data_IF_158470999656
#
_entry.id   IF_158470999656
#
_cell.length_a   1.000
_cell.length_b   1.000
_cell.length_c   1.000
_cell.angle_alpha   90.00
_cell.angle_beta   90.00
_cell.angle_gamma   90.00
#
_symmetry.space_group_name_H-M   'P 1'
#
loop_
_entity.id
_entity.type
_entity.pdbx_description
1 polymer ?
#
# COMPACT_ATOMS: atom_id res chain seq x y z
N UNK A 1 -34.08 -56.68 -1.60
CA UNK A 1 -34.82 -55.54 -1.12
C UNK A 1 -33.72 -55.31 -0.51
N UNK A 2 -32.53 -54.08 -0.98
CA UNK A 2 -31.98 -52.93 0.02
C UNK A 2 -32.40 -51.86 0.11
N UNK A 3 -32.68 -50.64 0.54
CA UNK A 3 -33.22 -49.41 0.90
C UNK A 3 -31.66 -48.73 0.86
N UNK A 4 -31.32 -47.81 -0.53
CA UNK A 4 -30.63 -46.79 -0.58
C UNK A 4 -30.92 -45.78 0.44
N UNK A 5 -30.67 -45.43 1.56
CA UNK A 5 -30.49 -44.01 2.33
C UNK A 5 -29.69 -43.05 1.50
N UNK A 6 -30.54 -41.95 1.11
CA UNK A 6 -29.44 -40.90 0.48
C UNK A 6 -29.23 -39.70 1.58
N UNK A 7 -28.11 -39.76 2.02
CA UNK A 7 -27.43 -38.49 2.46
C UNK A 7 -27.89 -37.28 1.95
N UNK A 8 -27.98 -36.15 3.16
CA UNK A 8 -28.30 -34.83 2.39
C UNK A 8 -27.03 -34.39 2.61
N UNK A 9 -26.20 -33.81 1.58
CA UNK A 9 -25.27 -33.01 1.68
C UNK A 9 -25.91 -31.73 2.42
N UNK A 10 -25.35 -31.59 3.34
CA UNK A 10 -25.43 -30.04 4.31
C UNK A 10 -24.33 -29.23 3.79
N UNK A 11 -24.48 -28.53 2.74
CA UNK A 11 -23.29 -27.48 2.07
C UNK A 11 -23.72 -26.42 2.63
N UNK A 12 -23.00 -25.67 3.62
CA UNK A 12 -23.37 -24.70 4.31
C UNK A 12 -22.66 -23.99 3.36
N UNK A 13 -23.41 -23.39 1.94
CA UNK A 13 -22.71 -22.25 1.08
C UNK A 13 -22.67 -20.90 1.72
N UNK A 14 -21.33 -20.74 2.82
CA UNK A 14 -21.04 -18.85 2.60
C UNK A 14 -20.81 -18.51 1.51
N UNK A 15 -21.65 -17.72 1.21
CA UNK A 15 -21.48 -17.04 -0.23
C UNK A 15 -20.41 -16.11 -0.14
N UNK A 16 -19.42 -16.75 -0.85
CA UNK A 16 -18.13 -15.88 -0.22
C UNK A 16 -18.35 -14.85 -1.74
N UNK A 17 -18.64 -13.70 -1.49
CA UNK A 17 -18.73 -12.49 -2.20
C UNK A 17 -17.67 -12.03 -2.88
N UNK A 18 -17.90 -12.85 -4.20
CA UNK A 18 -16.71 -12.53 -5.22
C UNK A 18 -16.13 -11.15 -5.21
N UNK A 19 -15.13 -10.89 -4.66
CA UNK A 19 -14.51 -9.68 -4.88
C UNK A 19 -14.32 -9.31 -6.08
N UNK A 20 -14.55 -7.65 -6.19
CA UNK A 20 -14.28 -7.35 -7.82
C UNK A 20 -13.07 -6.96 -8.45
N UNK A 21 -12.23 -6.42 -7.59
CA UNK A 21 -10.76 -6.95 -7.93
C UNK A 21 -9.91 -7.82 -6.64
N UNK A 22 -8.69 -8.31 -7.15
CA UNK A 22 -8.33 -9.11 -6.27
C UNK A 22 -6.82 -9.54 -7.28
N UNK A 23 -5.57 -9.00 -6.56
CA UNK A 23 -4.00 -8.73 -7.44
C UNK A 23 -3.60 -9.62 -5.69
N UNK A 24 -2.41 -10.21 -6.34
CA UNK A 24 -1.55 -10.83 -5.36
C UNK A 24 -0.39 -10.90 -5.74
N UNK A 25 1.18 -10.94 -4.89
CA UNK A 25 2.67 -10.64 -4.48
C UNK A 25 3.52 -10.91 -4.08
N UNK A 26 4.26 -11.79 -4.05
CA UNK A 26 5.42 -12.18 -2.84
C UNK A 26 6.31 -10.83 -3.24
N UNK A 27 6.76 -10.45 -1.76
CA UNK A 27 7.44 -9.01 -1.84
C UNK A 27 8.51 -9.55 -1.21
N UNK A 28 9.86 -9.57 -1.79
CA UNK A 28 11.31 -9.35 -0.91
C UNK A 28 11.46 -8.25 -0.03
N UNK A 29 11.20 -8.79 1.12
CA UNK A 29 11.86 -7.91 2.54
C UNK A 29 13.11 -7.19 1.89
N UNK A 30 12.58 -5.63 2.06
CA UNK A 30 14.11 -4.89 1.35
C UNK A 30 15.19 -5.07 2.34
N UNK A 31 14.67 -4.85 3.73
CA UNK A 31 15.86 -5.10 4.50
C UNK A 31 16.21 -6.60 5.04
N UNK A 32 15.59 -7.43 4.42
CA UNK A 32 15.13 -8.51 5.22
C UNK A 32 16.22 -9.63 4.01
N UNK A 33 16.63 -8.77 2.80
CA UNK A 33 17.16 -9.22 1.46
C UNK A 33 18.18 -10.48 1.54
N UNK A 34 19.30 -10.05 2.12
CA UNK A 34 20.12 -10.94 2.71
C UNK A 34 20.16 -12.32 3.06
N UNK A 35 19.21 -12.16 3.71
CA UNK A 35 18.06 -13.66 4.10
C UNK A 35 17.14 -14.42 3.69
N UNK A 36 16.84 -13.48 2.04
CA UNK A 36 16.08 -14.06 1.30
C UNK A 36 14.41 -14.19 1.89
N UNK A 37 14.28 -12.79 3.01
CA UNK A 37 13.26 -13.14 3.54
C UNK A 37 12.20 -12.36 2.43
N UNK A 38 10.57 -13.17 2.32
CA UNK A 38 9.62 -12.92 1.84
C UNK A 38 8.49 -12.60 2.75
N UNK A 39 7.72 -12.01 2.68
CA UNK A 39 5.92 -11.83 2.62
C UNK A 39 4.66 -11.61 1.27
N UNK A 40 3.84 -12.40 1.67
CA UNK A 40 2.93 -12.14 0.61
C UNK A 40 2.43 -10.75 0.81
N UNK A 41 1.77 -9.75 -0.51
CA UNK A 41 1.36 -8.98 -0.62
C UNK A 41 -0.53 -9.00 -1.26
N UNK A 42 -1.54 -8.93 -0.74
CA UNK A 42 -2.66 -8.91 -1.21
C UNK A 42 -3.47 -7.75 -1.31
N UNK A 43 -3.92 -7.23 -2.71
CA UNK A 43 -4.50 -5.93 -2.59
C UNK A 43 -6.33 -6.50 -3.70
N UNK A 44 -7.23 -6.15 -2.52
CA UNK A 44 -8.04 -6.39 -2.88
C UNK A 44 -9.74 -5.81 -2.63
N UNK A 45 -10.83 -5.59 -3.36
CA UNK A 45 -11.94 -4.96 -3.12
C UNK A 45 -13.05 -5.91 -3.38
N UNK A 46 -14.51 -5.55 -2.92
CA UNK A 46 -16.07 -6.34 -2.75
C UNK A 46 -16.18 -4.72 -3.10
N UNK A 47 -17.54 -5.00 -3.45
CA UNK A 47 -18.55 -3.88 -4.36
C UNK A 47 -18.70 -2.84 -3.67
N UNK A 48 -18.31 -1.50 -3.68
CA UNK A 48 -18.90 -0.58 -2.50
C UNK A 48 -18.00 -0.87 -1.08
N UNK A 49 -17.11 -1.52 -0.80
CA UNK A 49 -16.56 -2.12 0.27
C UNK A 49 -15.25 -1.15 -0.06
N UNK A 50 -14.47 -0.97 1.69
CA UNK A 50 -13.00 -0.52 1.64
C UNK A 50 -12.12 -1.15 0.80
N UNK A 51 -11.23 -0.49 0.60
CA UNK A 51 -9.67 -1.13 -0.23
C UNK A 51 -9.06 -1.62 0.62
N UNK A 52 -8.82 -3.43 0.34
CA UNK A 52 -8.21 -4.04 0.98
C UNK A 52 -6.91 -4.59 1.07
N UNK A 53 -5.85 -4.36 1.94
CA UNK A 53 -4.50 -4.34 1.80
C UNK A 53 -4.31 -5.28 2.70
N UNK A 54 -3.28 -6.77 2.47
CA UNK A 54 -3.30 -7.51 3.55
C UNK A 54 -1.06 -7.61 3.04
N UNK A 55 -0.59 -7.30 4.00
CA UNK A 55 0.86 -7.04 3.88
C UNK A 55 1.20 -7.97 5.43
N UNK A 56 1.74 -9.35 4.63
CA UNK A 56 2.29 -10.75 5.21
C UNK A 56 1.07 -10.85 5.80
N UNK A 57 0.94 -11.07 7.40
CA UNK A 57 -0.48 -11.40 8.58
C UNK A 57 -1.29 -10.34 8.83
N UNK A 58 -1.05 -9.13 8.34
CA UNK A 58 -1.80 -8.19 8.70
C UNK A 58 -2.40 -7.13 7.77
N UNK A 59 -4.02 -7.87 7.87
CA UNK A 59 -5.19 -6.97 6.99
C UNK A 59 -5.30 -5.26 7.32
N UNK A 60 -5.45 -4.50 6.40
CA UNK A 60 -5.97 -3.24 6.57
C UNK A 60 -6.77 -3.11 5.37
N UNK A 61 -7.84 -2.04 6.05
CA UNK A 61 -9.06 -1.66 4.92
C UNK A 61 -8.58 -0.22 5.13
N UNK A 62 -8.76 0.29 3.83
CA UNK A 62 -8.49 1.76 2.98
C UNK A 62 -9.63 2.57 3.15
N UNK A 63 -10.17 3.73 3.55
CA UNK A 63 -11.08 4.52 2.32
C UNK A 63 -10.28 4.68 1.29
N UNK A 64 -11.25 4.84 0.12
CA UNK A 64 -11.03 4.90 -1.33
C UNK A 64 -9.81 6.40 -0.99
N UNK A 65 -9.68 7.38 -0.52
CA UNK A 65 -8.80 8.43 -0.14
C UNK A 65 -7.56 8.58 0.14
N UNK A 66 -7.67 7.68 1.09
CA UNK A 66 -6.34 7.12 1.75
C UNK A 66 -5.47 6.11 0.71
N UNK A 67 -6.22 5.27 0.51
CA UNK A 67 -5.53 3.95 -0.56
C UNK A 67 -5.05 4.91 -1.95
N UNK A 68 -5.87 5.96 -2.63
CA UNK A 68 -5.50 6.25 -3.33
C UNK A 68 -4.09 7.72 -2.77
N UNK A 69 -3.58 8.24 -2.03
CA UNK A 69 -2.70 8.80 -1.46
C UNK A 69 -1.39 8.18 -1.15
N UNK A 70 -2.15 6.75 -0.28
CA UNK A 70 -0.71 5.98 0.03
C UNK A 70 -0.32 5.18 -1.71
N UNK A 71 -0.85 5.12 -2.76
CA UNK A 71 -0.55 4.72 -4.01
C UNK A 71 0.66 5.82 -4.09
N UNK A 72 -0.10 6.95 -4.51
CA UNK A 72 0.64 8.09 -4.96
C UNK A 72 2.10 8.30 -4.60
N UNK A 73 1.70 8.50 -3.09
CA UNK A 73 2.84 8.38 -2.04
C UNK A 73 3.92 7.63 -2.44
N UNK A 74 3.91 6.36 -2.47
CA UNK A 74 4.78 5.25 -3.02
C UNK A 74 5.31 5.52 -3.93
N UNK A 75 4.82 5.66 -5.18
CA UNK A 75 4.79 6.34 -6.74
C UNK A 75 6.17 7.31 -6.50
N UNK A 76 5.32 8.50 -5.84
CA UNK A 76 6.76 9.16 -5.53
C UNK A 76 7.80 8.97 -4.57
N UNK A 77 7.66 8.17 -4.01
CA UNK A 77 8.96 7.57 -3.00
C UNK A 77 9.95 6.85 -4.26
N UNK A 78 9.48 6.21 -5.22
CA UNK A 78 10.03 5.33 -6.68
C UNK A 78 10.71 6.52 -7.61
N UNK A 79 9.87 7.67 -7.43
CA UNK A 79 10.40 8.63 -8.62
C UNK A 79 11.54 9.01 -7.68
N UNK A 80 11.92 9.39 -6.59
CA UNK A 80 12.82 10.08 -5.86
C UNK A 80 14.02 8.85 -6.18
N UNK A 81 14.34 7.74 -5.73
CA UNK A 81 14.51 6.71 -5.97
C UNK A 81 15.04 6.59 -7.26
N UNK A 82 14.55 6.50 -7.88
CA UNK A 82 14.98 6.54 -9.76
C UNK A 82 15.79 7.63 -9.95
N UNK A 83 15.01 8.91 -9.92
CA UNK A 83 16.50 10.34 -9.38
C UNK A 83 17.52 10.20 -9.41
N UNK A 84 17.53 9.77 -8.26
CA UNK A 84 18.95 9.67 -7.43
C UNK A 84 19.77 8.69 -8.62
N UNK A 85 19.24 7.55 -8.38
CA UNK A 85 20.25 6.36 -9.62
C UNK A 85 20.45 7.10 -11.18
N UNK A 86 19.93 8.26 -11.69
CA UNK A 86 20.02 8.46 -12.75
C UNK A 86 21.07 10.20 -12.27
N UNK A 87 21.13 10.34 -11.35
CA UNK A 87 21.90 11.64 -10.59
C UNK A 87 20.81 13.06 -11.53
N UNK A 88 19.47 13.29 -10.87
CA UNK A 88 18.46 14.08 -11.24
C UNK A 88 17.83 13.83 -10.24
N UNK A 89 16.88 15.25 -9.52
CA UNK A 89 15.62 14.94 -9.00
C UNK A 89 14.65 14.91 -9.73
N UNK A 90 13.51 13.90 -9.93
CA UNK A 90 12.10 13.94 -10.26
C UNK A 90 11.91 15.12 -9.27
N UNK A 91 11.01 16.35 -9.49
CA UNK A 91 9.96 16.71 -8.56
C UNK A 91 8.78 16.26 -9.02
N UNK A 92 8.19 15.50 -8.10
CA UNK A 92 6.45 14.54 -8.16
C UNK A 92 5.52 15.84 -8.21
N UNK A 93 4.97 15.41 -8.91
CA UNK A 93 3.70 16.46 -9.22
C UNK A 93 3.12 17.02 -8.09
N UNK A 94 3.02 18.40 -8.18
CA UNK A 94 2.46 19.40 -7.33
C UNK A 94 1.11 18.49 -7.30
N UNK A 95 0.39 18.51 -5.86
CA UNK A 95 -0.90 17.82 -6.01
C UNK A 95 -1.19 17.53 -4.09
N UNK A 96 -2.77 17.89 -3.82
CA UNK A 96 -2.91 17.70 -2.47
C UNK A 96 -2.83 16.60 -2.24
N UNK A 97 -2.20 16.49 -0.78
CA UNK A 97 -1.89 15.05 0.03
C UNK A 97 -2.46 15.24 0.67
N UNK A 98 -3.41 14.09 1.46
CA UNK A 98 -3.45 13.93 3.26
C UNK A 98 -2.71 13.99 3.82
N UNK A 99 -1.26 13.07 3.42
CA UNK A 99 0.11 13.19 3.93
C UNK A 99 0.87 14.18 3.75
N UNK A 100 1.08 14.80 4.80
CA UNK A 100 2.36 15.62 4.91
C UNK A 100 3.88 15.20 3.89
N UNK A 101 3.90 15.29 2.69
CA UNK A 101 5.04 15.21 1.64
C UNK A 101 6.25 16.06 2.02
N UNK A 102 7.31 15.96 2.65
CA UNK A 102 8.96 16.50 2.28
C UNK A 102 9.58 15.89 1.85
N UNK A 103 10.81 17.10 1.52
CA UNK A 103 11.87 16.06 0.61
C UNK A 103 13.45 16.98 1.19
N UNK A 104 14.20 15.75 1.12
CA UNK A 104 15.21 16.58 1.70
C UNK A 104 16.28 15.96 0.96
N UNK A 105 17.49 16.67 0.67
CA UNK A 105 19.04 16.63 0.30
C UNK A 105 19.94 16.14 1.41
N UNK A 106 21.08 14.77 1.10
CA UNK A 106 21.28 14.12 2.20
C UNK A 106 22.74 14.65 1.93
N UNK A 107 23.58 15.26 2.91
CA UNK A 107 25.16 14.98 2.57
C UNK A 107 25.72 14.59 1.79
N UNK A 108 25.48 13.18 1.30
CA UNK A 108 25.74 12.10 0.49
C UNK A 108 25.33 13.05 -0.89
N UNK A 109 24.28 14.17 -0.78
CA UNK A 109 24.40 14.16 -2.58
C UNK A 109 22.84 13.68 -2.88
N UNK A 110 22.11 13.07 -2.07
CA UNK A 110 20.70 12.17 -2.78
C UNK A 110 20.08 12.94 -2.02
N UNK A 111 18.73 12.51 -2.76
CA UNK A 111 17.63 12.90 -1.91
C UNK A 111 16.69 11.92 -1.53
N UNK A 112 16.02 12.39 -0.10
CA UNK A 112 14.92 11.07 0.63
C UNK A 112 13.40 12.00 0.73
N UNK A 113 12.42 11.18 0.48
CA UNK A 113 10.90 11.60 0.37
C UNK A 113 10.10 10.87 1.79
N UNK A 114 9.87 11.80 2.44
CA UNK A 114 8.76 11.20 3.47
C UNK A 114 7.57 11.82 3.19
N UNK A 115 6.48 10.79 3.59
CA UNK A 115 4.93 11.40 3.75
C UNK A 115 4.51 10.68 4.77
N UNK A 116 3.93 11.50 5.81
CA UNK A 116 3.19 11.12 6.86
C UNK A 116 2.31 11.73 7.38
N UNK A 117 1.26 10.94 7.98
CA UNK A 117 -0.49 11.53 8.36
C UNK A 117 -0.77 10.26 9.27
N UNK A 118 -1.84 11.23 9.84
CA UNK A 118 -2.40 10.30 11.14
C UNK A 118 -3.89 10.14 10.58
N UNK A 119 -4.12 8.79 10.93
CA UNK A 119 -5.37 8.23 10.40
C UNK A 119 -6.34 7.61 11.46
N UNK A 120 -7.42 7.60 11.46
CA UNK A 120 -8.49 7.22 12.49
C UNK A 120 -8.13 5.23 12.21
N UNK A 121 -7.62 5.16 13.15
CA UNK A 121 -7.42 3.35 12.88
C UNK A 121 -8.35 2.65 14.11
N UNK A 122 -9.41 1.84 13.64
CA UNK A 122 -9.34 0.90 14.84
C UNK A 122 -9.58 -0.47 14.34
N UNK A 123 -9.55 -1.37 15.33
CA UNK A 123 -9.52 -2.80 15.07
C UNK A 123 -11.62 -3.37 14.76
N UNK A 124 -11.39 -4.15 13.85
CA UNK A 124 -12.68 -4.85 13.08
C UNK A 124 -12.22 -6.15 13.17
N UNK A 125 -13.57 -6.85 13.35
CA UNK A 125 -13.61 -8.42 12.98
C UNK A 125 -12.50 -9.03 11.74
N UNK A 126 -12.23 -8.31 11.10
CA UNK A 126 -11.52 -8.61 9.53
C UNK A 126 -9.82 -7.87 9.65
N UNK A 127 -9.94 -7.23 10.66
CA UNK A 127 -8.79 -6.72 10.52
C UNK A 127 -8.30 -5.23 10.97
N UNK A 128 -7.41 -3.79 10.64
CA UNK A 128 -7.76 -2.66 10.86
C UNK A 128 -8.74 -2.12 9.67
N UNK A 129 -9.62 -0.94 10.40
CA UNK A 129 -9.81 -0.05 9.06
C UNK A 129 -9.50 1.63 9.45
N UNK A 130 -9.16 1.96 8.54
CA UNK A 130 -8.43 3.44 8.63
C UNK A 130 -8.95 4.46 7.36
N UNK A 131 -9.23 5.06 7.72
CA UNK A 131 -9.78 6.32 7.53
C UNK A 131 -8.98 7.54 8.02
N UNK A 132 -9.85 8.52 7.07
CA UNK A 132 -9.17 10.33 7.51
C UNK A 132 -9.99 10.68 8.89
N UNK A 133 -8.23 10.95 9.83
CA UNK A 133 -8.69 11.26 10.86
C UNK A 133 -9.65 12.40 11.11
N UNK A 134 -11.15 12.85 11.47
CA UNK A 134 -11.83 14.00 11.83
C UNK A 134 -11.13 14.68 12.57
N UNK A 135 -10.51 14.30 13.85
CA UNK A 135 -10.11 15.15 15.45
C UNK A 135 -9.00 14.12 15.64
N UNK A 136 -7.88 15.13 15.72
CA UNK A 136 -6.77 14.39 17.15
C UNK A 136 -7.28 13.91 17.85
N UNK A 137 -7.33 12.25 17.91
CA UNK A 137 -7.70 11.47 19.15
C UNK A 137 -6.45 10.55 19.55
N UNK A 138 -6.40 10.04 20.35
CA UNK A 138 -5.02 8.99 20.95
C UNK A 138 -5.93 7.56 20.12
N UNK A 139 -6.60 7.43 19.28
CA UNK A 139 -7.03 6.18 18.16
C UNK A 139 -6.29 6.53 16.71
N UNK A 140 -5.70 7.33 16.56
CA UNK A 140 -5.09 7.65 15.40
C UNK A 140 -3.66 6.88 15.14
N UNK A 141 -3.76 6.51 13.95
CA UNK A 141 -2.35 5.36 13.81
C UNK A 141 -1.85 6.55 12.85
N UNK A 142 -0.08 6.27 13.08
CA UNK A 142 0.49 6.71 11.69
C UNK A 142 0.64 5.83 10.68
N UNK A 143 0.13 6.30 9.85
CA UNK A 143 1.20 5.88 8.06
C UNK A 143 1.68 6.98 7.55
N UNK A 144 3.03 6.01 6.97
CA UNK A 144 3.98 6.36 6.31
C UNK A 144 4.89 6.24 5.35
N UNK A 145 5.16 6.78 4.33
CA UNK A 145 6.03 6.27 3.53
C UNK A 145 6.86 7.02 3.08
N UNK A 146 8.39 5.92 3.29
CA UNK A 146 9.57 6.61 3.08
C UNK A 146 10.83 5.73 1.89
N UNK A 147 11.78 6.69 1.35
CA UNK A 147 12.67 6.17 0.72
C UNK A 147 14.23 5.11 1.77
N UNK A 148 14.39 4.64 1.10
CA UNK A 148 15.22 3.36 1.77
C UNK A 148 16.84 3.87 0.88
N UNK A 149 17.92 4.07 1.81
CA UNK A 149 19.12 4.80 1.49
C UNK A 149 20.04 3.75 0.47
N UNK A 150 19.14 2.60 0.54
CA UNK A 150 19.83 1.65 -0.31
C UNK A 150 19.42 1.20 -1.37
N UNK A 151 18.06 2.33 -1.83
CA UNK A 151 17.70 2.17 -2.67
C UNK A 151 16.12 1.49 -2.89
N UNK A 152 15.44 1.35 -1.51
CA UNK A 152 14.07 0.77 -1.43
C UNK A 152 12.75 1.81 -0.83
N UNK A 153 12.12 1.21 -0.58
CA UNK A 153 10.93 1.85 -0.25
C UNK A 153 10.43 1.37 1.24
N UNK A 154 9.70 2.41 2.33
CA UNK A 154 8.80 1.78 3.11
C UNK A 154 7.88 2.28 3.49
N UNK A 155 6.74 1.11 3.82
CA UNK A 155 5.71 1.91 4.30
C UNK A 155 5.47 1.07 6.21
N UNK A 156 5.15 2.29 6.90
CA UNK A 156 5.15 2.60 7.95
C UNK A 156 3.50 2.57 8.71
N UNK A 157 3.38 1.38 9.80
CA UNK A 157 2.44 1.44 10.53
C UNK A 157 2.70 1.83 11.94
N UNK A 158 2.02 2.54 13.34
CA UNK A 158 2.63 2.79 14.37
C UNK A 158 3.22 1.24 14.58
N UNK A 159 2.98 0.32 14.34
CA UNK A 159 3.50 -1.09 15.25
C UNK A 159 3.97 -1.87 14.67
N UNK A 160 4.34 -1.78 12.65
CA UNK A 160 4.80 -2.59 12.03
C UNK A 160 5.20 -2.08 10.99
N UNK A 161 6.32 -2.09 10.10
CA UNK A 161 7.29 -1.48 8.57
C UNK A 161 7.46 -2.74 8.23
N UNK A 162 7.30 -2.25 6.77
CA UNK A 162 7.31 -3.32 5.89
C UNK A 162 8.22 -2.42 4.62
N UNK A 163 8.88 -3.04 4.26
CA UNK A 163 10.08 -2.64 3.69
C UNK A 163 10.30 -3.51 2.18
N UNK A 164 10.51 -3.29 0.88
CA UNK A 164 10.38 -3.52 -0.73
C UNK A 164 11.05 -2.96 -1.49
N UNK A 165 11.57 -3.62 -2.43
CA UNK A 165 12.09 -3.13 -3.98
C UNK A 165 11.25 -1.57 -4.40
N UNK A 166 11.34 -1.10 -5.09
CA UNK A 166 10.83 -0.29 -5.99
C UNK A 166 9.57 -0.70 -7.21
N UNK A 167 10.44 -1.60 -7.71
CA UNK A 167 9.49 -2.44 -8.87
C UNK A 167 7.84 -3.20 -7.73
N UNK A 168 8.23 -3.51 -6.42
CA UNK A 168 6.93 -4.21 -5.43
C UNK A 168 6.20 -2.77 -5.07
N UNK A 169 7.07 -1.60 -4.81
CA UNK A 169 5.94 -0.16 -4.98
C UNK A 169 5.07 0.14 -5.90
N UNK A 170 6.07 0.30 -7.00
CA UNK A 170 5.04 0.34 -8.67
C UNK A 170 3.64 -0.70 -8.33
N UNK A 171 4.62 -1.86 -8.33
CA UNK A 171 3.31 -3.12 -8.19
C UNK A 171 1.86 -2.71 -7.16
N UNK A 172 2.44 -2.33 -5.96
CA UNK A 172 1.57 -2.09 -5.00
C UNK A 172 0.81 -0.53 -5.33
N UNK A 173 1.45 0.18 -5.81
CA UNK A 173 0.76 1.46 -5.82
C UNK A 173 -0.29 1.58 -7.18
N UNK A 174 -0.31 0.48 -7.75
CA UNK A 174 -0.76 0.29 -9.36
C UNK A 174 -2.31 -0.40 -8.49
N UNK A 175 -1.41 -1.38 -8.04
CA UNK A 175 -2.53 -3.10 -7.42
C UNK A 175 -3.99 -1.57 -6.31
N UNK A 176 -3.46 -0.75 -5.83
CA UNK A 176 -4.18 0.06 -5.26
C UNK A 176 -4.87 0.94 -5.81
N UNK A 177 -4.74 1.68 -7.17
CA UNK A 177 -5.23 2.21 -8.01
C UNK A 177 -6.23 1.38 -8.58
N UNK A 178 -5.78 -0.02 -9.20
CA UNK A 178 -6.94 -0.57 -9.84
C UNK A 178 -7.93 -1.44 -9.10
N UNK A 179 -7.47 -1.29 -7.51
CA UNK A 179 -8.50 -1.71 -6.74
C UNK A 179 -9.55 -0.77 -6.77
N UNK A 180 -9.29 0.82 -6.59
CA UNK A 180 -10.19 1.71 -6.95
C UNK A 180 -11.18 1.98 -7.97
N UNK A 181 -11.01 1.23 -9.07
CA UNK A 181 -11.42 1.18 -10.65
C UNK A 181 -10.32 2.41 -11.12
N UNK A 182 -9.58 2.88 -11.04
CA UNK A 182 -8.25 4.04 -11.85
C UNK A 182 -7.30 3.45 -12.46
N UNK A 183 -7.37 4.31 -13.08
CA UNK A 183 -6.07 4.15 -13.69
C UNK A 183 -5.07 3.72 -13.36
N UNK A 184 -3.92 2.81 -13.55
CA UNK A 184 -2.72 2.80 -12.89
C UNK A 184 -1.71 4.12 -12.89
N UNK A 185 -0.70 4.46 -12.21
CA UNK A 185 0.05 4.96 -11.93
C UNK A 185 1.19 5.09 -12.79
N UNK A 186 0.86 5.57 -13.96
CA UNK A 186 1.92 5.18 -15.51
C UNK A 186 3.63 5.88 -15.21
N UNK A 187 4.20 4.75 -15.51
CA UNK A 187 6.08 5.58 -15.36
C UNK A 187 5.77 7.20 -16.34
N UNK A 188 6.18 8.47 -15.40
CA UNK A 188 6.89 9.58 -15.74
C UNK A 188 5.10 10.61 -15.84
N UNK A 189 4.77 10.37 -14.84
CA UNK A 189 4.28 11.73 -14.61
C UNK A 189 4.96 12.66 -13.64
N UNK A 190 5.91 13.24 -14.90
CA UNK A 190 6.96 13.69 -14.18
C UNK A 190 6.92 15.40 -15.06
N UNK A 191 6.68 15.95 -14.26
CA UNK A 191 6.38 17.76 -14.75
C UNK A 191 8.42 17.85 -15.21
N UNK A 192 8.79 17.65 -16.14
CA UNK A 192 9.86 18.32 -16.45
C UNK A 192 10.16 20.12 -16.16
N UNK A 193 10.26 20.80 -15.21
CA UNK A 193 10.26 22.42 -15.08
C UNK A 193 11.61 22.84 -15.37
N UNK A 194 11.67 23.10 -16.80
CA UNK A 194 12.90 24.04 -17.49
C UNK A 194 13.13 25.15 -15.94
#
# INVERSE_FOLDING_TARGET
>A
MFKNITMVDFVSKTEMQSATFFAEREFICWRGREFDELYPCQVSRQVDQYVSLKLDIMPFRFADAVAEDIARCLYDAVLITVGNLAGFVPTPADRESILERRYRKRVSGEWHYFADGKFDCHEAEEGYVVELATEESDKTEKVSVYTIEEGGVELIFNFMCYSFSMIDAVWLANALMEAMGREPLDLLETTSGL
#
